data_IF_294637523740
#
_entry.id   IF_294637523740
#
_cell.length_a   1.000
_cell.length_b   1.000
_cell.length_c   1.000
_cell.angle_alpha   90.00
_cell.angle_beta   90.00
_cell.angle_gamma   90.00
#
_symmetry.space_group_name_H-M   'P 1'
#
loop_
_entity.id
_entity.type
_entity.pdbx_description
1 polymer ?
#
# COMPACT_ATOMS: atom_id res chain seq x y z
N UNK A 1 11.48 35.89 -51.28
CA UNK A 1 11.16 34.82 -50.29
C UNK A 1 12.05 33.48 -50.56
N UNK A 2 12.66 32.87 -49.46
CA UNK A 2 13.41 31.69 -49.09
C UNK A 2 11.94 30.98 -49.13
N UNK A 3 11.41 29.39 -49.67
CA UNK A 3 10.52 28.90 -48.92
C UNK A 3 10.84 28.55 -47.75
N UNK A 4 9.79 28.49 -46.81
CA UNK A 4 9.78 27.72 -45.56
C UNK A 4 10.11 26.21 -45.63
N UNK A 5 11.01 26.08 -44.83
CA UNK A 5 11.14 24.42 -44.69
C UNK A 5 9.84 23.69 -44.33
N UNK A 6 9.69 22.44 -45.09
CA UNK A 6 8.39 21.84 -44.59
C UNK A 6 8.14 21.12 -43.09
N UNK A 7 6.96 21.62 -42.59
CA UNK A 7 6.54 21.38 -41.25
C UNK A 7 6.62 19.67 -41.21
N UNK A 8 7.74 19.00 -40.93
CA UNK A 8 7.57 17.36 -39.73
C UNK A 8 6.73 17.53 -39.31
N UNK A 9 5.66 16.77 -39.42
CA UNK A 9 4.70 16.47 -38.78
C UNK A 9 5.15 15.39 -37.77
N UNK A 10 5.07 15.92 -36.52
CA UNK A 10 5.47 15.17 -35.64
C UNK A 10 3.80 14.15 -35.35
N UNK A 11 4.36 12.38 -35.57
CA UNK A 11 3.70 11.71 -35.33
C UNK A 11 3.35 11.54 -34.27
N UNK A 12 2.34 12.28 -33.30
CA UNK A 12 2.40 11.84 -32.11
C UNK A 12 2.02 10.08 -31.45
N UNK A 13 2.14 9.93 -30.52
CA UNK A 13 1.92 8.95 -30.04
C UNK A 13 0.76 9.12 -28.64
N UNK A 14 -0.65 8.25 -29.41
CA UNK A 14 -1.65 8.03 -28.54
C UNK A 14 -1.91 7.37 -27.21
N UNK A 15 -0.85 7.19 -26.75
CA UNK A 15 -0.04 6.71 -25.08
C UNK A 15 0.79 7.67 -24.76
N UNK A 16 1.34 8.71 -25.15
CA UNK A 16 2.84 9.57 -24.56
C UNK A 16 2.77 10.46 -25.42
N UNK A 17 1.21 11.28 -25.45
CA UNK A 17 0.70 12.81 -26.00
C UNK A 17 1.53 14.01 -25.18
N UNK A 18 2.24 13.69 -23.55
CA UNK A 18 3.63 14.64 -23.62
C UNK A 18 4.85 14.47 -23.62
N UNK A 19 5.30 13.58 -24.37
CA UNK A 19 6.65 12.89 -24.79
C UNK A 19 6.97 12.75 -23.89
N UNK A 20 6.73 12.29 -22.72
CA UNK A 20 7.85 11.79 -21.55
C UNK A 20 8.66 10.54 -22.32
N UNK A 21 8.08 9.93 -22.90
CA UNK A 21 9.30 8.39 -23.62
C UNK A 21 10.77 9.20 -24.00
N UNK A 22 10.53 10.51 -24.09
CA UNK A 22 11.97 10.85 -24.51
C UNK A 22 12.74 11.72 -23.36
N UNK A 23 11.74 11.85 -22.53
CA UNK A 23 12.91 12.18 -21.30
C UNK A 23 13.45 11.18 -20.11
N UNK A 24 12.85 9.70 -20.74
CA UNK A 24 13.67 8.06 -19.80
C UNK A 24 14.54 8.03 -20.88
N UNK A 25 15.57 7.43 -19.38
CA UNK A 25 16.53 6.92 -19.89
C UNK A 25 16.61 5.52 -19.91
N UNK A 26 17.60 4.68 -20.75
CA UNK A 26 16.82 3.07 -21.51
C UNK A 26 16.56 2.00 -20.46
N UNK A 27 17.24 2.63 -19.06
CA UNK A 27 16.88 1.51 -18.03
C UNK A 27 15.75 2.10 -17.24
N UNK A 28 14.94 3.25 -17.34
CA UNK A 28 13.16 3.54 -17.13
C UNK A 28 12.67 2.84 -18.33
N UNK A 29 12.86 3.06 -19.18
CA UNK A 29 12.08 2.40 -20.03
C UNK A 29 11.87 0.91 -20.61
N UNK A 30 13.11 0.10 -19.72
CA UNK A 30 13.29 -1.50 -19.68
C UNK A 30 12.05 -1.37 -18.56
N UNK A 31 12.02 -0.53 -17.50
CA UNK A 31 11.43 -0.72 -16.23
C UNK A 31 10.05 -0.29 -16.69
N UNK A 32 9.43 0.32 -17.07
CA UNK A 32 8.24 0.18 -17.81
C UNK A 32 7.71 -0.84 -18.71
N UNK A 33 8.62 -0.90 -19.29
CA UNK A 33 8.19 -2.15 -20.59
C UNK A 33 7.96 -3.32 -19.97
N UNK A 34 8.26 -3.89 -18.60
CA UNK A 34 8.34 -4.69 -18.05
C UNK A 34 7.24 -4.56 -16.86
N UNK A 35 6.73 -3.87 -16.65
CA UNK A 35 6.03 -3.72 -15.88
C UNK A 35 4.37 -3.66 -16.85
N UNK A 36 4.24 -3.21 -18.04
CA UNK A 36 3.38 -3.46 -19.16
C UNK A 36 2.98 -4.85 -19.49
N UNK A 37 4.53 -5.42 -19.72
CA UNK A 37 4.28 -6.70 -20.03
C UNK A 37 3.16 -7.64 -18.97
N UNK A 38 3.77 -7.77 -17.66
CA UNK A 38 3.29 -8.47 -16.18
C UNK A 38 1.79 -7.86 -16.65
N UNK A 39 1.28 -6.53 -16.86
CA UNK A 39 0.17 -6.28 -17.06
C UNK A 39 -0.95 -6.49 -18.17
N UNK A 40 -0.24 -6.85 -19.54
CA UNK A 40 -0.84 -7.59 -20.61
C UNK A 40 -0.87 -9.03 -20.25
N UNK A 41 0.20 -9.66 -19.57
CA UNK A 41 -0.31 -11.22 -19.60
C UNK A 41 -1.23 -11.46 -18.40
N UNK A 42 -1.28 -10.81 -16.94
CA UNK A 42 -1.58 -11.19 -15.44
C UNK A 42 -2.86 -10.78 -15.44
N UNK A 43 -3.12 -9.16 -15.82
CA UNK A 43 -3.83 -8.87 -15.14
C UNK A 43 -5.28 -8.44 -16.54
N UNK A 44 -4.83 -7.86 -17.65
CA UNK A 44 -5.36 -7.37 -18.51
C UNK A 44 -6.49 -8.41 -18.87
N UNK A 45 -6.43 -9.39 -19.55
CA UNK A 45 -6.99 -10.61 -19.32
C UNK A 45 -8.49 -11.20 -18.21
N UNK A 46 -8.42 -10.43 -17.47
CA UNK A 46 -8.98 -10.76 -15.52
C UNK A 46 -9.42 -9.39 -15.67
N UNK A 47 -9.14 -8.46 -15.78
CA UNK A 47 -9.66 -7.04 -15.56
C UNK A 47 -10.84 -6.86 -15.16
N UNK A 48 -11.67 -6.93 -16.50
CA UNK A 48 -13.15 -7.54 -16.57
C UNK A 48 -13.80 -8.01 -15.73
N UNK A 49 -13.61 -9.34 -15.52
CA UNK A 49 -14.22 -10.36 -14.81
C UNK A 49 -14.16 -9.78 -13.15
N UNK A 50 -12.93 -9.19 -13.01
CA UNK A 50 -12.74 -8.58 -11.60
C UNK A 50 -13.58 -7.55 -10.86
N UNK A 51 -13.72 -6.90 -11.86
CA UNK A 51 -14.73 -5.53 -11.78
C UNK A 51 -15.92 -5.97 -11.83
N UNK A 52 -16.27 -6.58 -12.69
CA UNK A 52 -17.67 -7.52 -12.27
C UNK A 52 -18.01 -8.00 -11.11
N UNK A 53 -17.28 -8.67 -11.00
CA UNK A 53 -17.29 -9.37 -9.88
C UNK A 53 -17.77 -8.54 -8.17
N UNK A 54 -16.50 -7.28 -8.08
CA UNK A 54 -16.28 -6.77 -7.45
C UNK A 54 -15.02 -7.50 -6.58
N UNK A 55 -14.33 -8.15 -6.84
CA UNK A 55 -13.64 -9.10 -5.84
C UNK A 55 -12.47 -9.08 -6.96
N UNK A 56 -10.91 -9.76 -6.29
CA UNK A 56 -9.34 -10.56 -6.77
C UNK A 56 -9.45 -11.70 -6.45
N UNK A 57 -10.23 -12.81 -7.08
CA UNK A 57 -9.68 -13.97 -7.07
C UNK A 57 -8.02 -13.69 -7.32
N UNK A 58 -7.51 -14.99 -6.69
CA UNK A 58 -6.19 -14.99 -6.69
C UNK A 58 -4.74 -13.42 -6.45
N UNK A 59 -5.62 -13.05 -5.56
CA UNK A 59 -4.82 -11.68 -5.31
C UNK A 59 -3.74 -12.15 -4.75
N UNK A 60 -3.23 -13.49 -4.01
CA UNK A 60 -2.24 -13.67 -3.59
C UNK A 60 -1.03 -14.17 -4.46
N UNK A 61 -1.47 -14.92 -5.22
CA UNK A 61 -0.73 -15.13 -6.24
C UNK A 61 0.02 -13.96 -7.33
N UNK A 62 -0.80 -13.00 -7.82
CA UNK A 62 -0.78 -11.55 -8.33
C UNK A 62 0.16 -11.21 -7.71
N UNK A 63 0.15 -11.35 -6.11
CA UNK A 63 1.56 -10.45 -5.46
C UNK A 63 2.67 -10.66 -5.06
N UNK A 64 2.91 -11.78 -5.18
CA UNK A 64 3.80 -12.70 -5.33
C UNK A 64 4.61 -12.57 -6.98
N UNK A 65 3.27 -12.61 -7.80
CA UNK A 65 4.33 -12.20 -9.32
C UNK A 65 4.51 -10.37 -8.94
N UNK A 66 4.01 -10.03 -9.11
CA UNK A 66 4.26 -8.51 -8.07
C UNK A 66 6.00 -8.39 -7.61
N UNK A 67 5.81 -9.44 -6.74
CA UNK A 67 7.31 -9.42 -5.83
C UNK A 67 8.14 -9.74 -6.25
N UNK A 68 8.27 -10.60 -7.42
CA UNK A 68 9.11 -11.17 -8.08
C UNK A 68 9.89 -9.83 -8.91
N UNK A 69 9.07 -9.25 -9.52
CA UNK A 69 9.24 -8.39 -10.30
C UNK A 69 10.06 -7.14 -9.70
N UNK A 70 9.74 -6.95 -8.16
CA UNK A 70 10.28 -5.77 -7.02
C UNK A 70 9.76 -4.72 -7.21
N UNK A 71 8.08 -4.80 -7.80
CA UNK A 71 7.44 -4.01 -7.50
C UNK A 71 6.44 -3.82 -5.76
N UNK A 72 6.93 -4.44 -5.14
CA UNK A 72 6.54 -4.41 -3.99
C UNK A 72 7.60 -3.66 -2.98
N UNK A 73 6.82 -2.36 -2.56
CA UNK A 73 7.99 -1.53 -1.93
C UNK A 73 9.14 -1.39 -3.01
N UNK A 74 9.09 -0.69 -4.23
CA UNK A 74 9.86 -0.66 -5.04
C UNK A 74 11.31 0.14 -4.47
N UNK A 75 10.84 1.55 -4.41
CA UNK A 75 11.38 2.49 -3.45
C UNK A 75 11.66 2.05 -2.43
N UNK A 76 11.95 1.20 -1.51
CA UNK A 76 12.74 1.35 -0.39
C UNK A 76 14.43 0.49 -0.32
N UNK A 77 14.78 0.75 0.20
CA UNK A 77 16.53 -0.23 0.32
C UNK A 77 16.27 -0.83 1.65
N UNK A 78 17.14 -1.92 0.56
CA UNK A 78 16.98 -2.93 1.90
C UNK A 78 15.62 -4.46 2.39
N UNK A 79 16.06 -5.36 2.70
CA UNK A 79 15.19 -5.65 3.17
C UNK A 79 14.37 -6.79 1.67
N UNK A 80 15.34 -7.17 0.96
CA UNK A 80 14.62 -7.61 -0.56
C UNK A 80 14.13 -6.61 -1.49
N UNK A 81 13.66 -5.33 -0.88
CA UNK A 81 13.44 -4.07 -1.86
C UNK A 81 13.89 -3.95 -3.17
N UNK A 82 13.47 -3.27 -3.92
CA UNK A 82 14.51 -2.70 -5.01
C UNK A 82 15.21 -1.69 -5.26
N UNK A 83 14.84 -0.62 -3.98
CA UNK A 83 15.68 0.25 -3.99
C UNK A 83 15.52 1.41 -4.96
N UNK A 84 14.36 1.65 -5.99
CA UNK A 84 14.49 2.03 -7.60
C UNK A 84 13.83 3.57 -6.82
N UNK A 85 13.99 4.23 -8.11
CA UNK A 85 14.22 5.72 -7.84
C UNK A 85 12.57 5.46 -8.18
N UNK A 86 12.14 7.33 -7.63
CA UNK A 86 10.48 7.79 -7.08
C UNK A 86 10.40 7.99 -8.84
N UNK A 87 10.67 8.14 -10.27
CA UNK A 87 10.91 7.72 -11.85
C UNK A 87 9.86 6.67 -11.86
N UNK A 88 10.86 5.66 -11.53
CA UNK A 88 10.82 4.36 -11.80
C UNK A 88 9.28 4.06 -11.01
N UNK A 89 8.80 3.69 -9.90
CA UNK A 89 7.96 3.59 -9.65
C UNK A 89 7.12 4.62 -10.03
N UNK A 90 7.14 5.71 -10.19
CA UNK A 90 5.75 6.53 -11.22
C UNK A 90 5.35 6.01 -12.13
N UNK A 91 6.25 5.18 -12.87
CA UNK A 91 6.51 4.28 -14.51
C UNK A 91 5.42 3.18 -14.23
N UNK A 92 6.22 2.66 -13.04
CA UNK A 92 5.60 1.19 -12.69
C UNK A 92 3.91 1.61 -12.37
N UNK A 93 3.76 2.47 -11.02
CA UNK A 93 2.63 3.07 -10.86
C UNK A 93 1.35 3.39 -12.28
N UNK A 94 2.19 4.03 -13.21
CA UNK A 94 1.37 4.34 -14.57
C UNK A 94 1.21 3.27 -15.27
N UNK A 95 2.04 2.60 -15.21
CA UNK A 95 1.03 1.16 -16.19
C UNK A 95 0.18 0.73 -15.43
N UNK A 96 0.44 -0.12 -14.08
CA UNK A 96 -0.24 -0.88 -13.35
C UNK A 96 -1.92 0.01 -13.57
N UNK A 97 -2.23 1.32 -13.08
CA UNK A 97 -3.07 2.40 -13.32
C UNK A 97 -4.13 2.10 -14.52
N UNK A 98 -3.25 2.09 -15.74
CA UNK A 98 -3.37 1.58 -17.22
C UNK A 98 -4.41 0.52 -17.63
N UNK A 99 -4.05 -0.30 -16.62
CA UNK A 99 -5.01 -1.79 -16.61
C UNK A 99 -5.77 -1.49 -16.01
N UNK A 100 -5.92 -1.22 -14.42
CA UNK A 100 -6.65 -1.49 -13.10
C UNK A 100 -6.40 -0.25 -12.46
N UNK A 101 -7.09 0.78 -11.76
CA UNK A 101 -6.75 1.31 -10.59
C UNK A 101 -6.60 0.57 -9.42
N UNK A 102 -7.03 -0.70 -8.77
CA UNK A 102 -7.38 -1.37 -8.18
C UNK A 102 -6.26 -2.15 -7.84
N UNK A 103 -5.82 -2.80 -9.03
CA UNK A 103 -4.17 -3.43 -8.82
C UNK A 103 -3.14 -2.55 -8.36
N UNK A 104 -3.27 -0.96 -9.00
CA UNK A 104 -2.05 -0.02 -8.70
C UNK A 104 -2.43 0.48 -7.08
N UNK A 105 -3.75 0.12 -6.97
CA UNK A 105 -3.87 0.85 -5.06
C UNK A 105 -3.23 -0.43 -4.54
N UNK A 106 -3.45 -1.96 -4.63
CA UNK A 106 -2.71 -3.37 -4.17
C UNK A 106 -1.10 -2.75 -3.64
N UNK A 107 -0.66 -2.38 -5.11
CA UNK A 107 0.89 -2.31 -4.71
C UNK A 107 1.19 -0.92 -4.04
N UNK A 108 0.52 0.33 -3.75
CA UNK A 108 0.83 1.18 -3.68
C UNK A 108 0.97 1.23 -2.04
N UNK A 109 -0.47 0.80 -1.77
CA UNK A 109 -0.84 0.30 -0.46
C UNK A 109 0.20 -1.07 0.17
N UNK A 110 0.55 -1.58 -0.24
CA UNK A 110 1.44 -2.68 -0.24
C UNK A 110 2.78 -1.98 0.22
N UNK A 111 3.54 -0.84 -0.48
CA UNK A 111 4.92 -0.33 -0.75
C UNK A 111 4.63 1.11 0.12
N UNK A 112 3.78 1.51 -0.02
CA UNK A 112 4.20 3.51 0.37
C UNK A 112 3.34 3.14 1.28
N UNK A 113 2.78 2.75 1.68
CA UNK A 113 1.33 2.65 3.40
C UNK A 113 2.50 1.77 3.83
N UNK A 114 1.95 0.10 3.99
CA UNK A 114 2.34 -0.83 4.89
C UNK A 114 3.75 -1.10 5.03
N UNK A 115 4.30 -1.45 4.24
CA UNK A 115 6.12 -1.51 4.18
C UNK A 115 6.50 -0.06 4.75
N UNK A 116 6.01 1.15 3.84
CA UNK A 116 6.70 2.38 4.25
C UNK A 116 6.73 2.67 5.83
N UNK A 117 5.77 2.29 6.61
CA UNK A 117 5.25 2.82 8.10
C UNK A 117 6.37 1.62 9.00
N UNK A 118 6.37 0.37 8.38
CA UNK A 118 7.22 -0.62 9.30
C UNK A 118 9.28 -0.06 9.02
N UNK A 119 9.12 0.10 7.71
CA UNK A 119 10.48 0.72 6.89
C UNK A 119 11.08 1.50 8.28
N UNK A 120 10.22 2.88 8.02
CA UNK A 120 10.76 4.05 8.78
C UNK A 120 10.49 4.25 10.03
N UNK A 121 9.74 3.94 10.59
CA UNK A 121 9.03 3.69 12.03
C UNK A 121 8.95 2.68 12.84
N UNK A 122 9.40 1.22 12.13
CA UNK A 122 9.93 -0.42 13.10
C UNK A 122 10.73 -0.42 13.45
N UNK A 123 10.89 -1.16 14.99
CA UNK A 123 12.02 -1.99 15.14
C UNK A 123 12.95 -2.42 14.18
N UNK A 124 14.18 -3.14 14.08
CA UNK A 124 15.13 -3.95 13.32
C UNK A 124 14.41 -5.38 13.59
N UNK A 125 14.38 -5.73 14.31
CA UNK A 125 13.17 -6.82 14.65
C UNK A 125 11.67 -7.03 13.49
N UNK A 126 10.94 -6.01 13.55
CA UNK A 126 9.96 -5.98 13.23
C UNK A 126 10.21 -5.71 11.63
N UNK A 127 11.12 -4.90 10.97
CA UNK A 127 11.44 -4.78 9.90
C UNK A 127 12.04 -6.29 8.87
N UNK A 128 12.62 -6.67 9.70
CA UNK A 128 13.31 -8.14 9.61
C UNK A 128 12.58 -9.35 9.42
N UNK A 129 10.91 -9.03 10.17
CA UNK A 129 9.95 -10.44 10.36
C UNK A 129 9.19 -9.62 8.96
N UNK A 130 8.80 -8.22 8.93
CA UNK A 130 7.50 -8.51 7.80
C UNK A 130 7.90 -8.09 6.68
N UNK A 131 8.88 -6.81 6.13
CA UNK A 131 9.48 -6.48 5.31
C UNK A 131 9.98 -7.58 3.69
N UNK A 132 10.92 -8.30 4.52
CA UNK A 132 11.00 -9.43 3.36
C UNK A 132 10.35 -10.00 2.38
N UNK A 133 9.29 -11.17 3.52
CA UNK A 133 8.50 -11.50 3.41
C UNK A 133 6.76 -10.71 2.02
N UNK A 134 6.74 -9.69 2.64
CA UNK A 134 5.95 -8.34 1.80
C UNK A 134 6.78 -7.98 0.88
N UNK A 135 8.14 -7.66 1.03
CA UNK A 135 8.68 -7.53 -0.88
C UNK A 135 8.56 -8.28 -1.72
N UNK A 136 8.66 -9.83 -1.45
CA UNK A 136 8.48 -11.28 -2.25
C UNK A 136 7.07 -11.45 -2.19
N UNK A 137 6.08 -11.52 -1.78
CA UNK A 137 4.35 -10.92 -2.33
C UNK A 137 4.16 -12.46 -1.25
N UNK A 138 4.61 -12.84 -0.18
CA UNK A 138 4.29 -13.86 0.63
C UNK A 138 3.23 -13.40 1.80
N UNK A 139 3.91 -12.29 2.06
CA UNK A 139 2.74 -11.42 3.33
C UNK A 139 2.10 -10.06 2.36
N UNK A 140 1.02 -10.08 2.64
CA UNK A 140 0.31 -8.81 2.34
C UNK A 140 -0.04 -7.69 3.54
N UNK A 141 0.37 -6.68 3.33
CA UNK A 141 -0.06 -5.56 4.24
C UNK A 141 -1.33 -4.82 3.79
N UNK A 142 -2.16 -4.27 4.90
CA UNK A 142 -3.05 -3.40 4.56
C UNK A 142 -2.54 -1.89 6.22
N UNK A 143 -3.20 -0.93 6.07
CA UNK A 143 -3.46 0.64 6.49
C UNK A 143 -4.47 1.36 7.04
N UNK A 144 -4.24 0.88 8.51
CA UNK A 144 -5.60 1.31 9.03
C UNK A 144 -5.49 2.77 10.17
N UNK A 145 -5.52 3.79 9.19
CA UNK A 145 -5.65 5.14 9.28
C UNK A 145 -7.38 5.94 9.58
N UNK A 146 -8.06 5.90 8.28
CA UNK A 146 -9.06 6.46 8.14
C UNK A 146 -10.41 5.29 8.93
N UNK A 147 -11.09 6.08 9.81
CA UNK A 147 -12.17 5.91 10.43
C UNK A 147 -13.43 5.94 10.02
N UNK A 148 -15.00 5.49 10.45
CA UNK A 148 -15.92 5.65 9.85
C UNK A 148 -16.32 7.47 9.81
N UNK A 149 -16.41 7.67 11.13
CA UNK A 149 -16.37 9.17 11.16
C UNK A 149 -15.35 9.91 11.05
N UNK A 150 -14.23 9.59 11.06
CA UNK A 150 -13.02 10.34 10.81
C UNK A 150 -11.79 10.26 10.39
N UNK A 151 -12.24 10.25 8.59
CA UNK A 151 -11.59 10.43 7.82
C UNK A 151 -10.46 11.39 7.19
N UNK A 152 -11.27 12.94 6.77
CA UNK A 152 -10.60 14.19 6.95
C UNK A 152 -10.16 14.65 7.82
N UNK A 153 -10.44 14.28 9.36
CA UNK A 153 -10.06 14.44 10.26
C UNK A 153 -9.13 13.30 11.16
N UNK A 154 -8.35 12.65 11.20
CA UNK A 154 -7.58 11.50 11.40
C UNK A 154 -7.13 12.14 13.46
N UNK A 155 -6.45 13.10 13.72
CA UNK A 155 -6.60 13.42 14.64
C UNK A 155 -7.75 13.00 15.91
N UNK A 156 -8.55 12.89 15.31
CA UNK A 156 -10.14 13.01 16.43
C UNK A 156 -10.39 11.35 16.38
N UNK A 157 -9.41 10.43 15.61
CA UNK A 157 -9.62 9.16 15.72
C UNK A 157 -10.39 8.57 17.08
N UNK A 158 -10.85 7.70 17.26
CA UNK A 158 -11.77 6.87 18.20
C UNK A 158 -11.04 5.59 18.67
N UNK A 159 -10.41 5.00 17.85
CA UNK A 159 -9.32 3.87 17.53
C UNK A 159 -8.61 4.31 18.37
N UNK A 160 -8.30 3.11 20.14
CA UNK A 160 -7.75 3.60 21.43
C UNK A 160 -6.84 2.26 21.15
N UNK A 161 -5.75 2.61 21.71
CA UNK A 161 -4.44 1.21 22.52
C UNK A 161 -4.51 1.84 24.03
N UNK A 162 -5.11 0.78 25.01
CA UNK A 162 -4.09 1.26 26.07
C UNK A 162 -3.37 -0.17 26.59
N UNK A 163 -2.55 0.10 27.38
CA UNK A 163 -1.78 -0.73 28.60
C UNK A 163 -2.48 -1.40 28.80
N UNK A 164 -2.00 -2.51 29.40
CA UNK A 164 -2.91 -3.83 29.91
C UNK A 164 -2.21 -4.21 31.20
N UNK A 165 -2.15 -3.54 32.08
CA UNK A 165 -1.12 -3.29 33.35
C UNK A 165 -0.25 -2.19 33.82
N UNK A 166 0.16 -2.27 34.31
CA UNK A 166 1.21 -1.02 34.92
C UNK A 166 2.20 -1.14 34.34
N UNK A 167 2.81 0.02 33.90
CA UNK A 167 4.39 -0.32 33.65
C UNK A 167 4.71 0.28 31.86
N UNK A 168 5.75 0.35 31.31
CA UNK A 168 6.21 0.86 30.41
C UNK A 168 6.10 -0.29 29.30
N UNK A 169 6.42 -1.57 30.39
CA UNK A 169 6.78 -2.96 29.50
C UNK A 169 5.09 -4.50 29.12
N UNK A 170 4.38 -3.06 30.12
CA UNK A 170 2.68 -3.91 29.64
C UNK A 170 2.51 -4.12 28.04
N UNK A 171 1.40 -5.10 27.60
CA UNK A 171 1.29 -5.05 26.79
C UNK A 171 0.28 -4.39 26.34
N UNK A 172 -0.34 -4.72 24.72
CA UNK A 172 -1.53 -3.51 23.97
C UNK A 172 -2.72 -4.25 24.54
N UNK A 173 -3.73 -3.37 24.42
CA UNK A 173 -5.23 -3.78 24.19
C UNK A 173 -5.66 -2.63 23.01
N UNK A 174 -5.91 -2.89 21.80
CA UNK A 174 -6.77 -2.21 20.58
C UNK A 174 -8.22 -2.64 20.82
N UNK A 175 -8.87 -1.34 20.31
CA UNK A 175 -10.15 -1.56 20.60
C UNK A 175 -10.75 -0.46 19.41
N UNK A 176 -11.65 -0.31 18.57
CA UNK A 176 -12.10 0.16 17.58
C UNK A 176 -12.26 -0.22 15.91
N UNK A 177 -12.78 0.59 15.21
CA UNK A 177 -12.65 0.30 13.63
C UNK A 177 -12.02 1.26 13.28
N UNK A 178 -11.54 0.58 11.38
CA UNK A 178 -10.93 1.45 10.75
C UNK A 178 -11.72 1.27 8.99
N UNK A 179 -12.02 1.93 8.30
CA UNK A 179 -13.00 2.18 7.19
C UNK A 179 -12.47 2.35 5.82
N UNK A 180 -12.76 1.45 4.98
CA UNK A 180 -12.04 1.36 3.40
C UNK A 180 -10.35 1.49 2.97
N UNK A 181 -10.48 -0.11 3.90
CA UNK A 181 -9.04 -0.42 4.19
C UNK A 181 -8.69 -1.80 3.19
N UNK A 182 -7.84 -1.09 2.13
CA UNK A 182 -7.31 -1.52 1.10
C UNK A 182 -6.13 -2.86 1.36
N UNK A 183 -7.08 -3.83 0.84
CA UNK A 183 -6.53 -5.09 1.28
C UNK A 183 -6.40 -5.84 2.85
N UNK A 184 -7.20 -5.69 3.50
CA UNK A 184 -7.79 -5.60 4.83
C UNK A 184 -8.47 -6.84 5.20
N UNK A 185 -8.66 -7.71 3.99
CA UNK A 185 -9.86 -8.97 4.17
C UNK A 185 -8.48 -10.01 3.81
N UNK A 186 -7.33 -9.40 3.39
CA UNK A 186 -6.79 -10.12 2.99
C UNK A 186 -5.04 -10.21 3.26
N UNK A 187 -4.70 -9.34 3.75
CA UNK A 187 -3.62 -8.85 4.64
C UNK A 187 -3.40 -10.15 5.57
N UNK A 188 -1.77 -10.23 5.92
CA UNK A 188 -1.35 -11.21 7.07
C UNK A 188 -0.90 -10.40 8.07
N UNK A 189 -0.52 -8.57 7.83
CA UNK A 189 -0.24 -8.00 8.91
C UNK A 189 -0.58 -6.67 8.66
N UNK A 190 -1.40 -5.78 9.59
CA UNK A 190 -1.97 -4.52 9.70
C UNK A 190 -1.18 -3.16 10.29
N UNK A 191 -1.24 -2.84 9.65
CA UNK A 191 -0.78 -1.33 10.40
C UNK A 191 -1.68 -0.30 10.86
N UNK A 192 -1.68 -0.69 12.35
CA UNK A 192 -2.93 -0.04 12.87
C UNK A 192 -2.54 2.04 13.70
N UNK A 193 -3.40 2.68 13.39
CA UNK A 193 -3.25 3.61 14.53
C UNK A 193 -4.26 4.09 15.21
N UNK A 194 -3.70 4.21 16.35
CA UNK A 194 -4.43 4.47 17.60
C UNK A 194 -4.23 5.15 18.66
N UNK A 195 -5.32 5.85 19.12
CA UNK A 195 -5.23 6.79 20.32
C UNK A 195 -4.97 6.30 21.75
N UNK A 196 -3.46 6.66 22.33
CA UNK A 196 -2.77 6.65 23.23
C UNK A 196 -2.91 7.59 24.73
N UNK A 197 -2.64 7.08 25.80
CA UNK A 197 -2.31 8.24 26.71
C UNK A 197 -1.28 9.23 26.32
N UNK A 198 -0.08 8.84 25.24
CA UNK A 198 1.34 9.50 25.09
C UNK A 198 0.43 10.16 23.46
N UNK A 199 -0.60 10.35 22.99
CA UNK A 199 -1.08 10.94 21.24
C UNK A 199 -1.43 9.48 20.69
N UNK A 200 -1.59 9.85 19.55
CA UNK A 200 -1.73 8.66 18.05
C UNK A 200 -0.28 7.84 18.19
N UNK A 201 -0.57 6.38 17.91
CA UNK A 201 0.89 5.68 18.23
C UNK A 201 0.88 4.42 16.75
N UNK A 202 1.27 4.48 16.55
CA UNK A 202 1.31 3.53 15.04
C UNK A 202 1.79 1.63 15.56
N UNK A 203 0.51 0.44 15.36
CA UNK A 203 1.06 -0.53 15.70
C UNK A 203 0.72 -1.59 14.91
N UNK A 204 2.03 -2.68 14.82
CA UNK A 204 2.41 -3.78 13.85
C UNK A 204 1.01 -4.75 14.16
N UNK A 205 0.32 -4.82 14.16
CA UNK A 205 -0.90 -6.12 14.28
C UNK A 205 -0.89 -7.01 13.33
N UNK A 206 -0.71 -8.53 13.58
CA UNK A 206 -0.92 -9.91 12.74
C UNK A 206 -2.23 -9.93 12.33
N UNK A 207 -2.98 -10.35 11.17
CA UNK A 207 -3.80 -10.43 11.32
C UNK A 207 -5.32 -11.72 12.03
N UNK A 208 -4.41 -12.47 12.14
CA UNK A 208 -4.55 -13.56 13.05
C UNK A 208 -4.94 -13.19 14.54
N UNK A 209 -4.20 -12.44 14.77
CA UNK A 209 -4.68 -11.61 16.28
C UNK A 209 -6.07 -12.03 16.73
N UNK A 210 -6.61 -12.35 17.82
CA UNK A 210 -7.73 -12.94 18.67
C UNK A 210 -8.07 -11.34 18.73
N UNK A 211 -9.51 -11.44 18.04
CA UNK A 211 -10.22 -9.90 18.62
C UNK A 211 -10.31 -8.86 16.87
N UNK A 212 -9.03 -9.20 16.19
CA UNK A 212 -9.04 -8.61 14.84
C UNK A 212 -10.08 -9.14 13.89
N UNK A 213 -10.42 -8.64 13.14
CA UNK A 213 -11.66 -8.92 11.79
C UNK A 213 -11.71 -7.98 10.80
N UNK A 214 -12.07 -8.54 10.03
CA UNK A 214 -11.76 -7.29 8.66
C UNK A 214 -12.93 -7.66 7.64
N UNK A 215 -13.74 -6.95 7.17
CA UNK A 215 -15.53 -7.66 6.58
C UNK A 215 -14.86 -6.78 5.61
N UNK A 216 -15.28 -7.52 4.15
CA UNK A 216 -15.08 -7.32 2.47
C UNK A 216 -16.39 -5.90 2.40
N UNK A 217 -16.13 -4.72 1.94
CA UNK A 217 -16.99 -3.82 1.17
C UNK A 217 -17.15 -4.16 -0.01
N UNK A 218 -18.89 -4.99 -0.46
CA UNK A 218 -18.94 -4.43 -1.83
C UNK A 218 -19.41 -3.63 -2.79
N UNK A 219 -19.74 -3.67 -3.23
CA UNK A 219 -20.96 -2.95 -4.16
C UNK A 219 -20.31 -1.92 -4.68
N UNK A 220 -19.07 -1.55 -4.59
CA UNK A 220 -18.38 0.06 -4.93
C UNK A 220 -18.59 0.35 -6.30
N UNK A 221 -18.50 1.81 -6.23
CA UNK A 221 -18.69 2.10 -7.51
C UNK A 221 -17.58 2.55 -8.61
N UNK A 222 -16.70 2.38 -8.18
CA UNK A 222 -15.87 2.74 -8.71
C UNK A 222 -14.56 1.50 -7.92
N UNK A 223 -13.70 1.01 -8.40
CA UNK A 223 -11.87 0.45 -7.68
C UNK A 223 -12.35 -1.11 -7.35
N UNK A 224 -13.39 -1.52 -8.42
CA UNK A 224 -13.86 -3.01 -7.60
C UNK A 224 -13.37 -3.88 -7.67
N UNK A 225 -11.83 -4.23 -8.59
CA UNK A 225 -10.94 -5.35 -8.16
C UNK A 225 -10.54 -4.68 -7.21
N UNK A 226 -10.25 -3.82 -6.47
CA UNK A 226 -9.58 -3.24 -5.40
C UNK A 226 -10.30 -4.16 -3.86
N UNK A 227 -9.73 -5.06 -3.30
CA UNK A 227 -9.84 -5.58 -2.16
C UNK A 227 -10.08 -4.71 -0.72
N UNK A 228 -11.15 -4.10 -0.57
CA UNK A 228 -11.21 -3.21 0.21
C UNK A 228 -12.53 -3.25 1.29
N UNK A 229 -12.07 -3.45 3.15
CA UNK A 229 -12.48 -3.75 4.45
C UNK A 229 -12.72 -2.60 5.32
N UNK A 230 -13.92 -2.85 5.91
CA UNK A 230 -14.11 -2.32 7.69
C UNK A 230 -13.23 -3.51 8.54
N UNK A 231 -12.14 -3.26 9.45
CA UNK A 231 -11.39 -3.54 10.25
C UNK A 231 -12.03 -3.40 11.53
N UNK A 232 -11.95 -4.35 12.26
CA UNK A 232 -13.32 -4.31 13.27
C UNK A 232 -11.81 -5.09 14.45
N UNK A 233 -11.48 -4.18 15.48
CA UNK A 233 -10.62 -4.62 16.72
C UNK A 233 -11.45 -4.58 18.00
N UNK A 234 -11.56 -5.64 18.83
CA UNK A 234 -12.14 -6.24 19.55
C UNK A 234 -11.40 -6.63 20.78
N UNK A 235 -10.52 -6.09 21.86
CA UNK A 235 -9.84 -6.69 22.69
C UNK A 235 -8.90 -6.81 21.91
N UNK A 236 -8.11 -6.56 20.87
CA UNK A 236 -6.79 -7.13 20.03
C UNK A 236 -6.02 -6.67 21.37
N UNK A 237 -5.12 -8.01 21.83
CA UNK A 237 -4.27 -8.03 22.26
C UNK A 237 -2.94 -8.23 21.54
N UNK A 238 -1.93 -6.85 22.16
CA UNK A 238 -0.37 -7.08 21.06
C UNK A 238 0.63 -7.03 22.26
N UNK A 239 1.59 -7.86 22.07
CA UNK A 239 2.59 -7.57 22.89
C UNK A 239 3.25 -6.30 23.23
N UNK A 240 4.10 -5.61 24.38
CA UNK A 240 4.33 -4.60 24.45
C UNK A 240 5.72 -3.66 22.81
N UNK A 241 6.18 -4.71 22.51
CA UNK A 241 7.30 -4.45 21.46
C UNK A 241 6.47 -4.46 20.11
N UNK A 242 5.16 -4.65 19.74
CA UNK A 242 4.24 -4.59 18.85
C UNK A 242 4.10 -2.53 18.41
N UNK A 243 4.31 -1.87 19.01
CA UNK A 243 4.38 -0.44 18.89
C UNK A 243 5.48 0.26 18.13
N UNK A 244 5.46 0.93 17.34
CA UNK A 244 6.75 2.20 16.69
C UNK A 244 6.84 2.43 17.75
N UNK A 245 8.60 2.73 17.88
CA UNK A 245 8.59 3.21 19.12
C UNK A 245 8.85 4.30 19.20
N UNK A 246 9.00 5.00 18.36
CA UNK A 246 9.95 6.82 18.43
C UNK A 246 8.68 7.74 17.99
N UNK A 247 7.75 6.98 17.17
CA UNK A 247 6.64 8.25 16.26
C UNK A 247 5.66 8.24 17.49
N UNK A 248 5.24 9.45 17.10
CA UNK A 248 3.78 10.30 17.86
C UNK A 248 3.07 11.04 17.31
N UNK A 249 2.27 11.25 17.40
CA UNK A 249 1.07 11.86 16.68
C UNK A 249 0.86 11.84 15.43
N UNK A 250 0.44 12.90 14.41
CA UNK A 250 0.03 12.76 12.84
C UNK A 250 1.14 12.61 11.99
N UNK A 251 2.22 12.82 12.85
CA UNK A 251 3.82 12.87 12.09
C UNK A 251 3.72 11.36 11.03
N UNK A 252 3.44 10.46 12.29
CA UNK A 252 3.69 9.11 11.38
C UNK A 252 2.74 8.98 9.97
N UNK A 253 1.41 8.76 10.57
CA UNK A 253 0.69 8.62 9.08
C UNK A 253 0.95 9.15 8.16
N UNK A 254 1.28 10.80 8.51
CA UNK A 254 1.10 11.44 7.56
C UNK A 254 2.26 11.44 6.75
N UNK A 255 3.51 11.39 7.02
CA UNK A 255 4.74 10.60 6.89
C UNK A 255 4.50 9.83 5.73
N UNK A 256 3.59 8.67 5.91
CA UNK A 256 3.17 7.63 4.88
C UNK A 256 2.60 7.90 3.87
N UNK A 257 1.36 8.62 3.73
CA UNK A 257 0.42 9.69 3.03
C UNK A 257 1.40 10.60 2.20
N UNK A 258 2.47 10.92 2.88
CA UNK A 258 3.32 11.91 1.74
C UNK A 258 4.25 10.74 0.40
N UNK A 259 4.74 9.53 1.04
CA UNK A 259 5.34 8.80 0.48
C UNK A 259 4.49 7.93 -0.47
N UNK A 260 3.10 7.98 -0.23
CA UNK A 260 2.13 7.29 -1.25
C UNK A 260 1.57 8.25 -2.44
N UNK A 261 1.98 9.36 -2.36
CA UNK A 261 1.62 10.36 -3.20
C UNK A 261 2.44 11.31 -4.28
#
# INVERSE_FOLDING_TARGET
>A
MSPRPPKTRVKLDPLDLAGIDDMLSAEEKAVRAAVRQVCASSIDPYVAEWFESGDLPGVRDLAKELGKLGLLGMHLEGYGCAGMSAVDYGLACLELEASDSGIRSLVSVQGSLAMFAIWEHGTPEQKQEWLPPMATGEAIGCFGLTEPDHGSDPANMRTKARRDGDGDTADWILNGSKMWITNGSVADVAVIWAQTEDGIRGFVVPTDTPGFSARLIKHKMSLRASVTSELVLDGVRLPNDAVFPEVRGLVGPLSCLNEAR
#
